data_IF_082302165243
#
_entry.id   IF_082302165243
#
_cell.length_a   1.000
_cell.length_b   1.000
_cell.length_c   1.000
_cell.angle_alpha   90.00
_cell.angle_beta   90.00
_cell.angle_gamma   90.00
#
_symmetry.space_group_name_H-M   'P 1'
#
loop_
_entity.id
_entity.type
_entity.pdbx_description
1 polymer ?
#
# COMPACT_ATOMS: atom_id res chain seq x y z
N UNK A 1 20.09 -17.22 -3.71
CA UNK A 1 18.68 -17.84 -4.54
C UNK A 1 17.82 -18.09 -4.08
N UNK A 2 16.77 -18.44 -3.11
CA UNK A 2 15.88 -19.29 -2.80
C UNK A 2 14.56 -18.91 -3.51
N UNK A 3 14.71 -17.72 -4.65
CA UNK A 3 13.33 -17.62 -5.55
C UNK A 3 14.09 -17.26 -6.22
N UNK A 4 13.52 -17.31 -7.72
CA UNK A 4 13.88 -16.45 -9.06
C UNK A 4 13.23 -14.96 -9.47
N UNK A 5 12.09 -14.69 -8.87
CA UNK A 5 11.09 -13.19 -8.61
C UNK A 5 10.26 -13.41 -7.68
N UNK A 6 10.38 -11.98 -7.93
CA UNK A 6 9.61 -11.42 -6.77
C UNK A 6 8.45 -10.41 -6.54
N UNK A 7 7.46 -10.07 -5.93
CA UNK A 7 6.59 -9.00 -6.49
C UNK A 7 7.07 -7.79 -5.40
N UNK A 8 7.33 -6.32 -5.80
CA UNK A 8 7.51 -5.30 -5.39
C UNK A 8 7.52 -3.92 -5.79
N UNK A 9 7.33 -2.62 -4.75
CA UNK A 9 6.79 -1.55 -5.47
C UNK A 9 8.23 -0.97 -6.05
N UNK A 10 8.09 -0.95 -7.35
CA UNK A 10 8.98 -0.68 -8.64
C UNK A 10 10.11 0.71 -7.90
N UNK A 11 9.46 1.91 -7.14
CA UNK A 11 10.67 2.54 -7.05
C UNK A 11 11.50 2.09 -5.68
N UNK A 12 11.41 1.31 -5.53
CA UNK A 12 11.98 -0.05 -4.31
C UNK A 12 13.28 -0.69 -5.33
N UNK A 13 13.42 -0.94 -6.56
CA UNK A 13 14.23 -1.77 -7.23
C UNK A 13 15.55 -1.55 -8.39
N UNK A 14 15.83 -0.44 -7.85
CA UNK A 14 17.36 -0.35 -7.95
C UNK A 14 18.20 -1.31 -8.72
N UNK A 15 18.01 -1.96 -7.96
CA UNK A 15 19.29 -3.01 -7.89
C UNK A 15 18.95 -4.26 -8.44
N UNK A 16 17.27 -4.26 -9.40
CA UNK A 16 16.65 -5.50 -9.78
C UNK A 16 16.27 -4.97 -11.22
N UNK A 17 16.33 -5.72 -12.01
CA UNK A 17 15.12 -5.65 -13.33
C UNK A 17 13.92 -5.93 -12.91
N UNK A 18 12.44 -5.17 -13.24
CA UNK A 18 11.43 -5.32 -12.86
C UNK A 18 10.23 -5.05 -14.22
N UNK A 19 9.14 -5.49 -14.28
CA UNK A 19 8.25 -5.27 -15.06
C UNK A 19 6.89 -4.96 -14.28
N UNK A 20 6.68 -4.08 -14.70
CA UNK A 20 5.66 -3.10 -14.42
C UNK A 20 3.77 -3.61 -14.22
N UNK A 21 2.97 -3.65 -13.42
CA UNK A 21 2.31 -4.58 -13.30
C UNK A 21 0.89 -3.52 -13.19
N UNK A 22 0.57 -3.11 -11.88
CA UNK A 22 -0.34 -2.37 -11.66
C UNK A 22 -0.04 -0.87 -10.28
N UNK A 23 -0.86 0.22 -10.77
CA UNK A 23 -1.23 0.81 -9.74
C UNK A 23 -2.04 0.67 -8.48
N UNK A 24 -1.36 0.50 -7.41
CA UNK A 24 -2.61 0.62 -5.92
C UNK A 24 -2.51 1.59 -4.95
N UNK A 25 -3.29 2.37 -5.11
CA UNK A 25 -3.66 3.48 -3.86
C UNK A 25 -3.83 3.48 -2.76
N UNK A 26 -2.97 3.92 -1.92
CA UNK A 26 -3.59 4.33 -0.75
C UNK A 26 -5.39 4.66 -0.70
N UNK A 27 -5.91 3.89 0.61
CA UNK A 27 -7.32 4.54 0.54
C UNK A 27 -7.07 4.71 2.34
N UNK A 28 -7.45 5.86 2.67
CA UNK A 28 -7.94 6.10 4.31
C UNK A 28 -8.85 5.13 4.89
N UNK A 29 -8.24 4.28 6.16
CA UNK A 29 -9.03 3.78 7.12
C UNK A 29 -9.89 4.53 8.23
N UNK A 30 -10.70 4.68 8.56
CA UNK A 30 -10.97 5.10 9.46
C UNK A 30 -12.34 4.38 10.53
N UNK A 31 -12.52 4.50 12.42
CA UNK A 31 -13.27 4.06 12.40
C UNK A 31 -14.67 4.77 11.98
N UNK A 32 -16.05 3.77 12.21
CA UNK A 32 -17.18 4.41 11.35
C UNK A 32 -18.15 5.85 12.55
N UNK A 33 -17.51 5.74 13.62
CA UNK A 33 -18.01 7.13 14.47
C UNK A 33 -16.96 7.87 14.53
N UNK A 34 -16.17 7.97 13.21
CA UNK A 34 -15.17 9.03 13.43
C UNK A 34 -15.43 10.20 12.43
N UNK A 35 -15.40 11.44 13.47
CA UNK A 35 -15.03 12.70 12.87
C UNK A 35 -15.29 12.88 11.38
N UNK A 36 -14.36 12.50 10.80
CA UNK A 36 -13.61 12.76 8.89
C UNK A 36 -14.41 11.35 8.35
N UNK A 37 -15.40 10.50 9.03
CA UNK A 37 -15.67 9.43 8.16
C UNK A 37 -17.02 10.05 7.25
N UNK A 38 -17.29 11.26 7.31
CA UNK A 38 -18.61 11.71 6.93
C UNK A 38 -18.25 12.76 5.67
N UNK A 39 -17.08 12.43 5.10
CA UNK A 39 -16.15 13.14 4.05
C UNK A 39 -16.19 12.54 2.91
N UNK A 40 -16.14 12.70 1.42
CA UNK A 40 -16.13 12.28 0.39
C UNK A 40 -14.61 12.27 0.35
N UNK A 41 -13.51 12.62 0.89
CA UNK A 41 -12.05 12.38 0.39
C UNK A 41 -11.59 12.48 1.71
N UNK A 42 -10.26 12.60 2.40
CA UNK A 42 -9.55 12.74 3.35
C UNK A 42 -7.96 13.03 2.57
N UNK A 43 -7.63 14.24 3.40
CA UNK A 43 -6.17 14.80 2.94
C UNK A 43 -5.24 14.66 4.28
N UNK A 44 -3.90 14.37 3.32
CA UNK A 44 -2.77 13.68 3.99
C UNK A 44 -2.62 14.52 5.39
N UNK A 45 -3.18 15.85 5.38
CA UNK A 45 -2.81 17.46 6.17
C UNK A 45 -3.87 16.84 7.40
N UNK A 46 -5.09 16.22 7.16
CA UNK A 46 -6.24 16.04 8.26
C UNK A 46 -5.72 14.42 9.07
N UNK A 47 -4.74 13.55 8.27
CA UNK A 47 -4.64 12.64 8.77
C UNK A 47 -3.01 12.71 9.30
N UNK A 48 -2.34 13.63 9.44
CA UNK A 48 -1.32 13.71 9.78
C UNK A 48 -1.61 14.51 11.73
N UNK A 49 -2.39 14.83 11.79
CA UNK A 49 -3.18 15.34 13.25
C UNK A 49 -4.23 14.09 14.21
N UNK A 50 -4.28 12.76 13.39
CA UNK A 50 -4.77 11.76 13.95
C UNK A 50 -3.77 10.98 14.79
N UNK A 51 -4.22 9.57 15.31
CA UNK A 51 -3.14 8.87 15.53
C UNK A 51 -3.13 7.14 14.65
N UNK A 52 -2.37 7.46 14.05
CA UNK A 52 -1.79 6.75 13.00
C UNK A 52 -1.20 5.61 13.05
N UNK A 53 -2.17 4.32 12.69
CA UNK A 53 -1.81 3.19 12.86
C UNK A 53 -0.96 2.72 11.31
N UNK A 54 0.23 2.50 11.09
CA UNK A 54 0.53 1.75 10.04
C UNK A 54 1.22 0.60 9.72
N UNK A 55 0.74 0.18 8.85
CA UNK A 55 1.68 -0.61 8.31
C UNK A 55 3.39 -0.89 8.06
N UNK A 56 3.71 -2.04 8.62
CA UNK A 56 5.44 -1.30 8.95
C UNK A 56 6.01 -2.44 7.41
N UNK A 57 6.45 -1.62 6.47
CA UNK A 57 7.33 -1.70 5.31
C UNK A 57 8.73 -2.04 5.44
N UNK A 58 9.23 -1.67 6.46
CA UNK A 58 10.76 -1.66 6.72
C UNK A 58 10.99 -0.18 6.60
N UNK A 59 12.67 -0.49 6.16
CA UNK A 59 12.91 1.01 5.79
C UNK A 59 12.63 1.97 4.84
N UNK A 60 12.26 1.25 3.93
CA UNK A 60 10.87 2.08 2.99
C UNK A 60 9.96 2.20 2.66
N UNK A 61 8.76 3.01 3.04
CA UNK A 61 7.42 3.11 2.83
C UNK A 61 6.89 3.91 1.96
N UNK A 62 5.87 3.86 1.38
CA UNK A 62 5.34 4.79 0.66
C UNK A 62 4.29 5.66 1.29
N UNK A 63 3.65 4.60 2.78
CA UNK A 63 3.30 5.97 3.26
C UNK A 63 3.88 7.57 4.13
N UNK A 64 5.25 7.02 4.50
CA UNK A 64 6.17 7.49 5.25
C UNK A 64 6.41 9.06 3.75
N UNK A 65 6.80 8.28 2.18
CA UNK A 65 7.68 9.24 1.42
C UNK A 65 5.88 9.87 1.37
N UNK A 66 4.85 9.66 1.18
CA UNK A 66 3.67 10.30 0.89
C UNK A 66 3.38 11.38 1.93
N UNK A 67 3.46 11.13 3.08
CA UNK A 67 3.40 12.57 4.06
C UNK A 67 4.99 13.53 3.92
N UNK A 68 6.19 12.93 3.73
CA UNK A 68 7.55 13.48 3.47
C UNK A 68 6.93 14.75 2.11
N UNK A 69 6.36 13.90 0.91
CA UNK A 69 6.61 14.39 0.21
C UNK A 69 5.55 16.16 0.31
N UNK A 70 4.49 16.27 1.09
CA UNK A 70 3.91 17.20 1.48
C UNK A 70 4.06 17.80 2.50
N UNK A 71 5.53 17.63 2.98
CA UNK A 71 6.51 18.02 4.26
C UNK A 71 5.37 18.34 5.81
N UNK A 72 5.10 16.95 5.57
CA UNK A 72 4.27 16.42 6.72
C UNK A 72 4.41 15.72 7.73
N UNK A 73 4.58 15.61 8.80
CA UNK A 73 4.68 14.10 10.16
C UNK A 73 3.69 13.80 10.90
N UNK A 74 3.83 12.48 10.40
CA UNK A 74 2.01 12.21 10.83
C UNK A 74 2.18 11.87 12.59
N UNK A 75 1.55 12.17 13.12
CA UNK A 75 1.51 11.47 14.58
C UNK A 75 1.26 9.51 14.61
N UNK A 76 2.70 9.17 14.75
CA UNK A 76 2.75 7.77 14.71
C UNK A 76 2.55 7.21 15.69
N UNK A 77 1.39 6.61 16.20
CA UNK A 77 0.79 5.83 17.12
C UNK A 77 1.19 4.11 17.48
N UNK A 78 1.31 3.55 16.03
CA UNK A 78 1.41 1.99 16.38
C UNK A 78 2.01 1.75 14.54
N UNK A 79 2.94 0.93 14.91
CA UNK A 79 3.39 0.13 13.67
C UNK A 79 3.35 -1.39 13.76
N UNK A 80 2.46 -1.82 13.00
CA UNK A 80 2.31 -3.46 12.92
C UNK A 80 2.50 -4.23 11.82
N UNK A 81 2.30 -5.66 11.59
CA UNK A 81 2.95 -6.19 10.50
C UNK A 81 2.17 -6.85 9.82
N UNK A 82 0.74 -6.49 10.37
CA UNK A 82 -0.11 -7.30 9.34
C UNK A 82 -1.42 -5.93 9.21
N UNK A 83 -2.43 -6.01 8.34
CA UNK A 83 -3.06 -5.65 7.82
C UNK A 83 -4.59 -6.14 8.51
N UNK A 84 -5.02 -6.84 8.65
CA UNK A 84 -5.91 -7.97 9.90
C UNK A 84 -5.62 -6.94 11.41
N UNK A 85 -4.73 -7.22 11.63
CA UNK A 85 -4.76 -6.32 12.95
C UNK A 85 -4.97 -5.37 13.27
N UNK A 86 -4.34 -4.21 12.12
CA UNK A 86 -4.62 -2.75 11.66
C UNK A 86 -6.26 -2.92 11.13
N UNK A 87 -6.78 -3.48 10.88
CA UNK A 87 -8.21 -3.34 10.50
C UNK A 87 -9.21 -3.53 11.83
N UNK A 88 -8.67 -4.58 12.68
CA UNK A 88 -9.37 -4.84 13.86
C UNK A 88 -9.35 -3.88 15.15
N UNK A 89 -7.83 -3.10 14.87
CA UNK A 89 -7.63 -1.69 15.63
C UNK A 89 -8.25 -0.71 15.14
N UNK A 90 -8.51 0.04 14.19
CA UNK A 90 -9.21 0.75 13.82
C UNK A 90 -10.69 0.81 13.69
N UNK A 91 -11.37 -0.43 13.34
CA UNK A 91 -12.69 -0.55 13.76
C UNK A 91 -13.13 -0.99 15.15
N UNK A 92 -11.98 -0.57 15.97
CA UNK A 92 -12.03 -0.32 17.52
C UNK A 92 -11.81 1.04 17.99
N UNK A 93 -11.74 1.71 16.89
CA UNK A 93 -11.20 3.16 17.41
C UNK A 93 -9.69 3.91 17.66
N UNK A 94 -8.59 3.01 17.91
CA UNK A 94 -7.57 2.48 18.17
C UNK A 94 -6.56 3.95 17.49
N UNK A 95 -7.25 4.33 16.71
CA UNK A 95 -6.39 4.94 15.35
C UNK A 95 -7.11 4.84 14.02
N UNK A 96 -5.92 5.43 13.02
CA UNK A 96 -6.56 5.84 11.70
C UNK A 96 -5.81 4.74 10.65
N UNK A 97 -5.34 4.62 9.36
CA UNK A 97 -4.80 3.72 9.16
C UNK A 97 -4.90 4.35 7.23
N UNK A 98 -3.45 4.08 6.75
CA UNK A 98 -3.96 4.28 5.34
C UNK A 98 -3.25 2.68 5.10
N UNK A 99 -4.26 2.30 4.10
CA UNK A 99 -3.99 0.71 3.39
C UNK A 99 -4.35 0.56 2.00
N UNK A 100 -3.45 -0.54 1.07
CA UNK A 100 -3.71 -0.64 -0.27
C UNK A 100 -4.97 -0.68 -0.01
N UNK A 101 -5.49 -0.36 -1.86
CA UNK A 101 -7.21 -0.56 -1.85
C UNK A 101 -7.34 -2.06 -2.55
N UNK A 102 -6.07 -2.61 -3.20
CA UNK A 102 -6.00 -3.98 -3.62
C UNK A 102 -6.54 -4.87 -1.61
N UNK A 103 -5.91 -4.53 -1.01
CA UNK A 103 -5.73 -5.24 0.43
C UNK A 103 -7.90 -5.00 0.37
N UNK A 104 -8.20 -3.98 0.59
CA UNK A 104 -9.20 -3.36 1.17
C UNK A 104 -10.96 -3.87 -0.25
N UNK A 105 -10.20 -4.25 -1.42
CA UNK A 105 -11.30 -4.85 -2.36
C UNK A 105 -12.88 -5.20 -1.87
N UNK A 106 -11.95 -6.46 -0.89
CA UNK A 106 -13.09 -7.50 -0.61
C UNK A 106 -13.81 -7.04 1.37
N UNK A 107 -13.46 -6.04 1.62
CA UNK A 107 -13.39 -5.80 2.75
C UNK A 107 -15.21 -5.18 3.27
N UNK A 108 -15.44 -6.15 3.99
CA UNK A 108 -17.27 -5.45 4.28
C UNK A 108 -17.38 -5.58 5.87
N UNK A 109 -16.30 -5.08 6.71
CA UNK A 109 -16.19 -4.83 7.84
C UNK A 109 -16.66 -3.17 8.36
N UNK A 110 -17.13 -2.36 9.53
CA UNK A 110 -17.70 -1.76 9.78
C UNK A 110 -16.68 -0.62 9.52
N UNK A 111 -15.76 -0.66 9.30
CA UNK A 111 -14.56 0.82 9.08
C UNK A 111 -14.98 1.62 7.85
N UNK A 112 -14.87 2.65 7.98
CA UNK A 112 -14.83 3.40 6.78
C UNK A 112 -13.80 3.67 5.69
N UNK A 113 -13.91 3.71 4.35
CA UNK A 113 -12.71 3.94 3.47
C UNK A 113 -12.93 4.67 2.92
N UNK A 114 -12.07 5.86 2.72
CA UNK A 114 -12.18 6.71 1.79
C UNK A 114 -11.41 6.98 0.86
N UNK A 115 -11.34 7.68 -0.23
CA UNK A 115 -9.91 8.03 -1.21
C UNK A 115 -9.38 9.26 -0.61
N UNK A 116 -7.76 9.16 -0.31
CA UNK A 116 -6.98 9.97 -0.39
C UNK A 116 -6.90 11.54 -1.24
N UNK A 117 -6.47 12.58 -1.39
CA UNK A 117 -6.75 13.45 -1.98
C UNK A 117 -5.50 13.98 -3.17
N UNK A 118 -4.43 13.54 -2.08
CA UNK A 118 -3.10 13.51 -2.82
C UNK A 118 -2.86 12.37 -3.71
N UNK A 119 -4.00 11.27 -3.31
CA UNK A 119 -3.48 9.71 -4.29
C UNK A 119 -2.09 9.23 -4.07
N UNK A 120 -1.50 9.30 -3.29
CA UNK A 120 -0.69 8.53 -2.87
C UNK A 120 -0.75 6.55 -3.48
N UNK A 121 0.49 6.43 -4.14
CA UNK A 121 0.07 4.90 -4.90
C UNK A 121 1.30 4.36 -4.42
N UNK A 122 1.27 3.17 -4.56
CA UNK A 122 3.03 2.41 -4.95
C UNK A 122 2.05 1.51 -6.64
N UNK A 123 3.61 1.36 -7.22
CA UNK A 123 3.33 0.66 -8.65
C UNK A 123 4.28 -0.36 -7.87
N UNK A 124 3.01 -1.63 -8.16
CA UNK A 124 3.19 -2.85 -7.94
C UNK A 124 4.00 -3.47 -9.53
N UNK A 125 5.47 -4.81 -9.22
CA UNK A 125 6.07 -4.93 -10.14
C UNK A 125 6.46 -5.91 -10.10
N UNK A 126 6.92 -7.35 -11.42
CA UNK A 126 7.66 -8.01 -10.61
C UNK A 126 8.54 -7.78 -10.67
N UNK A 127 9.82 -8.63 -10.21
CA UNK A 127 11.33 -8.29 -10.02
C UNK A 127 11.80 -9.49 -10.13
N UNK A 128 12.83 -9.07 -10.48
CA UNK A 128 14.42 -10.26 -10.46
C UNK A 128 15.83 -9.70 -10.63
N UNK A 129 16.71 -10.13 -9.86
CA UNK A 129 18.48 -10.21 -9.44
C UNK A 129 18.66 -10.15 -11.54
N UNK A 130 19.08 -8.66 -11.45
CA UNK A 130 20.07 -8.54 -12.64
C UNK A 130 20.49 -9.65 -12.97
N UNK A 131 20.70 -9.69 -14.32
CA UNK A 131 21.58 -11.22 -14.68
C UNK A 131 21.11 -12.36 -13.97
N UNK A 132 19.93 -12.56 -13.64
CA UNK A 132 19.59 -13.87 -13.30
C UNK A 132 19.50 -14.90 -14.71
N UNK A 133 19.97 -15.95 -14.68
CA UNK A 133 19.05 -16.62 -16.06
C UNK A 133 17.64 -16.82 -15.30
N UNK A 134 16.04 -16.50 -15.86
CA UNK A 134 14.98 -17.23 -15.58
C UNK A 134 14.69 -18.09 -16.24
N UNK A 135 13.95 -19.08 -15.35
CA UNK A 135 13.40 -20.76 -15.72
C UNK A 135 12.63 -20.27 -17.08
N UNK A 136 12.15 -20.98 -18.22
CA UNK A 136 10.74 -21.18 -18.92
C UNK A 136 9.87 -20.97 -18.10
N UNK A 137 9.20 -21.69 -17.11
CA UNK A 137 8.14 -21.47 -16.77
C UNK A 137 8.09 -20.45 -15.68
N UNK A 138 9.40 -19.41 -15.48
CA UNK A 138 9.06 -18.33 -14.76
C UNK A 138 8.85 -17.03 -16.11
N UNK A 139 9.55 -17.13 -17.10
CA UNK A 139 9.38 -16.23 -18.21
C UNK A 139 7.45 -16.56 -18.64
N UNK A 140 7.47 -17.60 -18.97
CA UNK A 140 5.62 -17.81 -19.36
C UNK A 140 4.74 -16.94 -18.00
N UNK A 141 5.28 -17.56 -16.41
CA UNK A 141 4.47 -16.86 -15.70
C UNK A 141 4.45 -15.46 -15.71
N UNK A 142 5.90 -14.51 -15.72
CA UNK A 142 5.87 -13.02 -15.88
C UNK A 142 5.22 -12.83 -16.97
N UNK A 143 4.72 -13.66 -18.44
CA UNK A 143 4.22 -13.16 -19.51
C UNK A 143 2.77 -12.54 -19.52
N UNK A 144 1.90 -13.97 -18.45
CA UNK A 144 0.95 -14.07 -18.42
C UNK A 144 0.22 -13.03 -17.45
N UNK A 145 1.08 -12.76 -16.29
CA UNK A 145 0.95 -11.79 -15.84
C UNK A 145 1.01 -9.98 -16.05
N UNK A 146 2.10 -9.80 -17.11
CA UNK A 146 1.78 -8.86 -17.34
C UNK A 146 0.79 -8.27 -18.48
N UNK A 147 0.46 -9.45 -19.34
CA UNK A 147 -0.90 -8.97 -20.17
C UNK A 147 -1.91 -9.45 -19.58
N UNK A 148 -2.34 -10.10 -17.82
CA UNK A 148 -3.55 -10.37 -17.15
C UNK A 148 -3.79 -8.93 -16.71
N UNK A 149 -2.39 -7.65 -15.87
CA UNK A 149 -2.74 -6.41 -15.46
C UNK A 149 -2.96 -5.71 -16.87
N UNK A 150 -2.22 -5.78 -18.04
CA UNK A 150 -2.45 -5.02 -19.01
C UNK A 150 -4.31 -4.93 -19.59
N UNK A 151 -5.11 -5.98 -19.57
CA UNK A 151 -6.20 -5.60 -20.05
C UNK A 151 -7.39 -5.60 -18.84
N UNK A 152 -6.86 -4.92 -17.59
CA UNK A 152 -7.55 -4.48 -16.71
C UNK A 152 -7.83 -2.83 -16.14
#
# INVERSE_FOLDING_TARGET
GKVEIGFSHLGFCEKFEAVPLFRDPLAAVLPPEHSLAKQSEITLEQFSTEPLIILDEGKRSVIKDAFANVSLSPWLESRVYDCDTIMAMVERGLGVSLLYRSYLKDYTGPAVVLPIRERPERHVAITWKRGNVLSYATRKFMDHMADYYRTR
#
